data_IF_511221456353
#
_entry.id   IF_511221456353
#
_cell.length_a   1.000
_cell.length_b   1.000
_cell.length_c   1.000
_cell.angle_alpha   90.00
_cell.angle_beta   90.00
_cell.angle_gamma   90.00
#
_symmetry.space_group_name_H-M   'P 1'
#
loop_
_entity.id
_entity.type
_entity.pdbx_description
1 polymer ?
#
# COMPACT_ATOMS: atom_id res chain seq x y z
N UNK A 1 -9.85 -9.03 4.13
CA UNK A 1 -10.05 -7.89 3.16
C UNK A 1 -8.66 -6.82 3.72
N UNK A 2 -8.63 -6.83 4.58
CA UNK A 2 -6.86 -6.16 4.85
C UNK A 2 -5.85 -6.16 3.37
N UNK A 3 -5.59 -7.63 3.39
CA UNK A 3 -4.47 -7.96 2.86
C UNK A 3 -4.99 -7.97 0.82
N UNK A 4 -5.89 -7.90 0.52
CA UNK A 4 -6.54 -7.23 -0.89
C UNK A 4 -5.87 -5.83 -1.36
N UNK A 5 -6.07 -4.69 -0.10
CA UNK A 5 -5.37 -3.81 -0.24
C UNK A 5 -4.10 -3.36 -0.08
N UNK A 6 -3.55 -4.27 0.39
CA UNK A 6 -1.72 -4.57 0.52
C UNK A 6 -1.26 -5.17 -0.68
N UNK A 7 -1.82 -6.30 -0.82
CA UNK A 7 -1.34 -6.31 -2.59
C UNK A 7 -1.15 -6.03 -3.44
N UNK A 8 -2.97 -5.33 -3.31
CA UNK A 8 -2.81 -3.99 -4.61
C UNK A 8 -1.86 -2.98 -4.45
N UNK A 9 -1.43 -2.70 -3.48
CA UNK A 9 -0.66 -1.11 -3.01
C UNK A 9 0.75 -2.00 -3.42
N UNK A 10 1.15 -3.15 -3.52
CA UNK A 10 2.50 -3.59 -3.90
C UNK A 10 2.34 -4.11 -5.54
N UNK A 11 1.32 -4.40 -5.96
CA UNK A 11 1.51 -4.94 -7.41
C UNK A 11 1.48 -3.72 -8.14
N UNK A 12 1.07 -2.61 -7.91
CA UNK A 12 0.91 -1.24 -8.06
C UNK A 12 1.64 -0.31 -8.06
N UNK A 13 2.09 -0.58 -6.70
CA UNK A 13 3.41 0.46 -6.21
C UNK A 13 2.17 1.97 -5.95
N UNK A 14 1.59 1.78 -5.38
CA UNK A 14 0.48 2.70 -5.36
C UNK A 14 0.16 2.81 -3.58
N UNK A 15 -0.29 4.26 -3.58
CA UNK A 15 -0.49 4.78 -1.52
C UNK A 15 -1.74 3.85 -1.95
N UNK A 16 -1.98 3.56 -0.34
CA UNK A 16 -3.24 3.19 0.25
C UNK A 16 -3.40 4.01 1.60
N UNK A 17 -4.52 4.32 2.02
CA UNK A 17 -4.77 4.48 3.61
C UNK A 17 -4.75 3.88 4.40
N UNK A 18 -4.50 3.50 5.50
CA UNK A 18 -4.49 2.37 6.48
C UNK A 18 -5.07 3.58 7.30
N UNK A 19 -5.86 2.76 8.80
CA UNK A 19 -5.80 2.55 10.19
C UNK A 19 -5.78 2.06 10.77
N UNK A 20 -4.33 2.20 11.64
CA UNK A 20 -4.13 1.19 12.06
C UNK A 20 -3.29 1.59 14.02
N UNK A 21 -3.16 0.38 14.61
CA UNK A 21 -2.62 0.71 16.22
C UNK A 21 -1.02 0.87 16.33
N UNK A 22 -0.62 2.07 17.11
CA UNK A 22 0.93 2.15 17.45
C UNK A 22 1.39 2.68 18.29
N UNK A 23 2.13 2.15 19.47
CA UNK A 23 2.15 2.36 20.90
C UNK A 23 0.90 2.61 21.39
N UNK A 24 -0.13 1.79 21.53
CA UNK A 24 -1.33 1.83 21.99
C UNK A 24 -2.51 2.81 21.26
N UNK A 25 -2.17 3.76 20.39
CA UNK A 25 -2.30 4.84 19.69
C UNK A 25 -2.90 4.34 18.44
N UNK A 26 -4.52 4.71 17.65
CA UNK A 26 -5.16 4.74 16.53
C UNK A 26 -4.16 6.18 15.95
N UNK A 27 -3.46 5.66 14.79
CA UNK A 27 -2.48 6.13 13.76
C UNK A 27 -3.57 6.38 11.93
N UNK A 28 -3.19 7.05 11.66
CA UNK A 28 -3.90 7.06 10.00
C UNK A 28 -2.59 7.78 9.54
N UNK A 29 -2.51 7.07 7.97
CA UNK A 29 -1.40 7.52 6.95
C UNK A 29 -1.98 6.68 5.86
N UNK A 30 -0.88 7.26 4.62
CA UNK A 30 -1.26 6.62 3.60
C UNK A 30 0.13 5.85 3.66
N UNK A 31 0.66 5.09 3.00
CA UNK A 31 1.32 4.07 2.72
C UNK A 31 1.65 3.28 1.46
N UNK A 32 2.77 3.26 0.37
CA UNK A 32 3.47 2.28 0.03
C UNK A 32 3.63 1.08 0.02
N UNK A 33 3.03 -0.53 0.11
CA UNK A 33 3.76 -1.56 0.24
C UNK A 33 4.73 -2.13 -0.48
N UNK A 34 6.38 -2.83 0.23
CA UNK A 34 6.74 -2.92 -0.62
C UNK A 34 7.18 -4.52 -0.77
N UNK A 35 6.74 -4.98 0.57
CA UNK A 35 7.12 -6.19 0.62
C UNK A 35 6.04 -6.91 1.63
N UNK A 36 5.72 -8.19 1.17
CA UNK A 36 3.94 -8.47 2.14
C UNK A 36 4.29 -10.20 2.12
N UNK A 37 4.53 -10.48 3.44
CA UNK A 37 4.16 -11.98 4.10
C UNK A 37 2.83 -12.38 4.68
N UNK A 38 3.27 -13.63 5.51
CA UNK A 38 1.83 -13.50 5.94
C UNK A 38 1.48 -12.91 6.92
N UNK A 39 2.35 -11.99 8.12
CA UNK A 39 1.48 -11.91 8.86
C UNK A 39 2.38 -10.55 9.40
N UNK A 40 2.67 -10.10 8.62
CA UNK A 40 3.30 -8.65 8.35
C UNK A 40 3.67 -7.96 6.93
N UNK A 41 3.76 -6.78 7.17
CA UNK A 41 4.23 -6.34 5.58
C UNK A 41 5.57 -5.04 5.75
N UNK A 42 6.09 -4.69 4.89
CA UNK A 42 6.93 -3.67 4.57
C UNK A 42 6.33 -2.40 4.05
N UNK A 43 6.47 -1.61 4.39
CA UNK A 43 5.80 -0.22 3.76
C UNK A 43 6.69 0.76 3.23
N UNK A 44 6.41 1.77 2.64
CA UNK A 44 7.19 2.91 2.77
C UNK A 44 6.02 4.13 3.08
N UNK A 45 6.76 5.68 3.50
CA UNK A 45 5.77 6.82 3.49
C UNK A 45 5.97 7.45 2.37
N UNK A 46 5.29 8.69 2.13
CA UNK A 46 6.20 9.26 1.49
C UNK A 46 6.79 10.62 2.16
N UNK A 47 7.04 10.68 3.05
CA UNK A 47 8.43 11.28 4.02
C UNK A 47 9.56 10.32 4.05
N UNK A 48 9.51 9.18 3.95
CA UNK A 48 10.39 8.21 3.94
C UNK A 48 10.32 7.02 3.37
N UNK A 49 10.72 7.19 2.18
CA UNK A 49 10.52 6.79 0.70
C UNK A 49 12.16 5.68 1.19
N UNK A 50 13.39 5.83 1.56
CA UNK A 50 14.08 5.59 1.40
C UNK A 50 14.30 4.35 3.11
N UNK A 51 13.56 4.40 4.03
CA UNK A 51 13.22 3.41 5.04
C UNK A 51 12.21 2.83 5.13
N UNK A 52 12.25 1.65 4.49
CA UNK A 52 10.98 0.68 4.81
C UNK A 52 10.79 0.44 6.49
N UNK A 53 9.57 0.25 6.29
CA UNK A 53 9.05 -0.15 8.04
C UNK A 53 8.42 -1.20 7.53
N UNK A 54 8.21 -1.93 8.65
CA UNK A 54 7.70 -3.41 9.21
C UNK A 54 6.12 -2.72 10.09
N UNK A 55 5.17 -3.52 9.44
CA UNK A 55 3.84 -3.49 10.33
C UNK A 55 3.25 -5.07 10.65
N UNK A 56 2.50 -5.24 11.51
CA UNK A 56 1.65 -6.33 11.22
C UNK A 56 0.47 -6.57 10.71
N UNK A 57 -0.35 -7.20 9.99
CA UNK A 57 -1.20 -7.14 9.90
C UNK A 57 -2.49 -6.86 10.44
N UNK A 58 -2.36 -7.89 11.76
CA UNK A 58 -3.12 -8.10 12.66
C UNK A 58 -2.86 -6.35 13.36
N UNK A 59 -2.18 -5.35 13.01
CA UNK A 59 -2.51 -4.39 13.60
C UNK A 59 -3.44 -3.11 12.74
N UNK A 60 -3.30 -3.76 11.88
CA UNK A 60 -4.44 -2.87 10.73
C UNK A 60 -5.86 -2.96 11.20
N UNK A 61 -6.36 -1.58 11.28
CA UNK A 61 -7.96 -1.73 11.76
C UNK A 61 -8.70 -1.55 10.54
N UNK A 62 -8.06 -0.44 9.57
CA UNK A 62 -8.75 -0.50 8.38
C UNK A 62 -8.17 -0.32 7.15
N UNK A 63 -8.41 -0.44 5.80
CA UNK A 63 -7.68 -0.35 4.70
C UNK A 63 -8.65 0.37 3.43
N UNK A 64 -8.25 1.20 2.67
CA UNK A 64 -8.76 2.16 1.86
C UNK A 64 -7.97 2.20 0.69
N UNK A 65 -8.48 3.17 -0.26
CA UNK A 65 -7.62 3.57 -1.62
C UNK A 65 -7.05 4.78 -1.05
N UNK A 66 -6.21 5.80 -1.37
CA UNK A 66 -5.75 6.73 -1.30
C UNK A 66 -6.85 7.57 -2.21
N UNK A 67 -6.57 8.77 -1.49
CA UNK A 67 -7.18 10.09 -2.42
C UNK A 67 -6.68 9.93 -3.50
N UNK A 68 -7.73 9.95 -4.75
CA UNK A 68 -7.28 10.09 -6.10
C UNK A 68 -7.39 9.14 -6.64
N UNK A 69 -7.23 7.39 -5.92
CA UNK A 69 -7.42 6.51 -6.41
C UNK A 69 -8.70 5.98 -6.43
N UNK A 70 -9.35 5.64 -7.73
CA UNK A 70 -10.63 4.84 -7.27
C UNK A 70 -10.53 3.35 -7.31
N UNK A 71 -9.30 2.48 -7.60
CA UNK A 71 -8.79 1.55 -7.28
C UNK A 71 -9.31 0.75 -8.85
N UNK A 72 -9.71 1.31 -9.57
CA UNK A 72 -9.16 0.73 -11.32
C UNK A 72 -7.93 0.20 -11.84
N UNK A 73 -8.01 -1.17 -11.72
CA UNK A 73 -7.07 -1.91 -11.94
C UNK A 73 -6.93 -1.75 -13.85
N UNK A 74 -7.65 -1.69 -14.44
CA UNK A 74 -7.98 -1.23 -15.89
C UNK A 74 -6.89 -0.18 -16.44
N UNK A 75 -7.00 1.05 -15.58
CA UNK A 75 -6.04 2.04 -15.95
C UNK A 75 -4.84 1.81 -15.59
N UNK A 76 -4.62 0.83 -14.51
CA UNK A 76 -3.14 0.84 -14.36
C UNK A 76 -2.64 -0.06 -15.38
N UNK A 77 -3.22 -0.75 -15.67
CA UNK A 77 -2.58 -2.25 -16.53
C UNK A 77 -2.29 -1.26 -17.97
N UNK A 78 -3.05 -0.65 -18.65
CA UNK A 78 -2.36 -0.18 -19.84
C UNK A 78 -1.38 0.55 -19.85
N UNK A 79 -1.42 1.47 -18.59
CA UNK A 79 -0.31 2.09 -18.46
C UNK A 79 1.30 1.48 -17.89
N UNK A 80 1.08 0.47 -17.94
CA UNK A 80 2.38 -0.93 -17.03
C UNK A 80 2.17 -1.67 -18.32
N UNK A 81 1.17 -1.49 -19.23
CA UNK A 81 1.47 -2.34 -20.91
C UNK A 81 2.70 -1.14 -21.32
N UNK A 82 1.98 0.18 -21.88
CA UNK A 82 2.65 1.47 -22.39
C UNK A 82 3.85 1.61 -22.09
N UNK A 83 4.63 1.56 -20.74
CA UNK A 83 5.78 1.46 -20.66
C UNK A 83 6.66 0.44 -20.89
N UNK A 84 6.16 -0.81 -21.22
CA UNK A 84 6.75 -1.89 -21.41
C UNK A 84 7.31 -2.13 -23.08
N UNK A 85 6.33 -1.29 -23.88
CA UNK A 85 6.49 -1.44 -24.86
C UNK A 85 7.52 -0.13 -25.69
N UNK A 86 7.91 0.74 -24.95
CA UNK A 86 8.82 1.79 -25.42
C UNK A 86 10.15 1.47 -25.04
N UNK A 87 10.55 0.20 -24.53
CA UNK A 87 12.24 -0.29 -24.45
C UNK A 87 12.66 -1.46 -25.59
#
# INVERSE_FOLDING_TARGET
MIERFLSYSLRWQCPVKLVYMSEGQLKTGNITVVSLTEDSFDYITARKKKTPQTMRTADVLAASYARGDDGDTAKKQQHKEKEADVQ
#
